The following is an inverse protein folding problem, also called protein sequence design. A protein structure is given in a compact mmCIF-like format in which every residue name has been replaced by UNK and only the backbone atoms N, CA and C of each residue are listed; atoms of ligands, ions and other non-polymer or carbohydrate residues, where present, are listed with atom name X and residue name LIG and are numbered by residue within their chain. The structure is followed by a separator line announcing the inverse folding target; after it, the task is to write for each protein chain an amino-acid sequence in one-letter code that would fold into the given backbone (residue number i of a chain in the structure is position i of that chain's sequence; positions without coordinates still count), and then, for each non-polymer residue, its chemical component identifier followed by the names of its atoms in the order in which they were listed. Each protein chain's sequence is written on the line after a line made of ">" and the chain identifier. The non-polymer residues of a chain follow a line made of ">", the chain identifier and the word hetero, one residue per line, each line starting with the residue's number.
data_IF_415006096350
#
_entry.id   IF_415006096350
#
_cell.length_a   1.000
_cell.length_b   1.000
_cell.length_c   1.000
_cell.angle_alpha   90.00
_cell.angle_beta   90.00
_cell.angle_gamma   90.00
#
_symmetry.space_group_name_H-M   'P 1'
#
loop_
_entity.id
_entity.type
_entity.pdbx_description
1 polymer ?
#
# COMPACT_ATOMS: atom_id res chain seq x y z
N UNK A 1 2.71 -8.80 10.46
CA UNK A 1 2.41 -6.94 10.47
C UNK A 1 1.16 -6.50 10.81
N UNK A 2 0.01 -6.80 10.94
CA UNK A 2 -0.98 -5.73 11.61
C UNK A 2 -1.34 -5.96 12.68
N UNK A 3 -0.47 -7.14 13.75
CA UNK A 3 -0.88 -6.82 15.17
C UNK A 3 0.44 -5.89 15.64
N UNK A 4 1.11 -5.71 14.77
CA UNK A 4 2.56 -4.62 15.06
C UNK A 4 1.86 -3.36 14.80
N UNK A 5 1.49 -2.93 13.73
CA UNK A 5 1.32 -1.63 13.25
C UNK A 5 -0.03 -1.36 14.13
N UNK A 6 -0.57 -1.94 14.61
CA UNK A 6 -1.55 -1.94 15.77
C UNK A 6 -1.11 -1.46 17.11
N UNK A 7 -0.69 -2.74 17.45
CA UNK A 7 0.57 -1.81 18.97
C UNK A 7 1.17 -0.36 18.74
N UNK A 8 1.80 -0.37 17.47
CA UNK A 8 2.75 0.88 17.58
C UNK A 8 1.49 2.02 17.35
N UNK A 9 0.50 2.37 16.42
CA UNK A 9 -0.38 3.19 16.20
C UNK A 9 -1.33 3.18 17.41
N UNK A 10 -1.36 2.14 18.22
CA UNK A 10 -2.53 2.50 19.75
C UNK A 10 -1.03 3.05 20.82
N UNK A 11 -0.17 2.96 20.75
CA UNK A 11 0.88 3.48 21.76
C UNK A 11 0.36 5.00 21.44
N UNK A 12 1.04 5.36 20.10
CA UNK A 12 0.42 6.95 20.16
C UNK A 12 -0.60 7.80 20.48
N UNK A 13 -1.87 6.48 20.04
CA UNK A 13 -2.85 7.41 20.63
C UNK A 13 -3.12 7.35 22.34
N UNK A 14 -2.58 6.23 22.31
CA UNK A 14 -2.42 6.58 24.28
C UNK A 14 -2.06 7.22 24.94
N UNK A 15 -0.55 8.08 24.12
CA UNK A 15 0.19 9.11 25.01
C UNK A 15 -0.87 10.19 25.55
N UNK A 16 -0.55 10.54 26.80
CA UNK A 16 -1.12 12.00 27.34
C UNK A 16 -0.47 13.18 26.48
N UNK A 17 -1.46 13.45 25.56
CA UNK A 17 -1.28 14.83 24.35
C UNK A 17 -2.31 15.94 24.97
N UNK A 18 -2.65 15.83 26.06
CA UNK A 18 -3.53 16.98 26.71
C UNK A 18 -2.98 18.38 26.61
N UNK A 19 -1.32 18.56 26.77
CA UNK A 19 -0.48 20.00 26.27
C UNK A 19 -0.92 20.28 24.35
N UNK A 20 -0.84 19.61 24.07
CA UNK A 20 -1.25 19.97 22.48
C UNK A 20 -2.63 19.88 21.90
N UNK A 21 -3.55 19.07 22.94
CA UNK A 21 -4.67 19.07 22.69
C UNK A 21 -5.74 18.77 23.59
N UNK A 22 -6.93 20.08 23.63
CA UNK A 22 -7.68 20.45 24.61
C UNK A 22 -8.63 19.36 24.87
N UNK A 23 -9.04 19.30 26.65
CA UNK A 23 -9.91 17.71 26.47
C UNK A 23 -9.40 16.48 26.30
N UNK A 24 -8.08 16.18 26.15
CA UNK A 24 -7.50 15.33 26.07
C UNK A 24 -8.57 14.83 24.78
N UNK A 25 -8.95 15.11 23.40
CA UNK A 25 -9.45 14.77 22.67
C UNK A 25 -8.03 14.54 21.44
N UNK A 26 -8.12 13.56 20.82
CA UNK A 26 -7.36 13.50 19.50
C UNK A 26 -7.91 13.81 18.22
N UNK A 27 -7.46 14.92 17.62
CA UNK A 27 -7.70 15.57 16.32
C UNK A 27 -7.72 14.52 15.32
N UNK A 28 -8.76 14.52 14.29
CA UNK A 28 -8.92 13.57 12.67
C UNK A 28 -7.25 13.57 12.47
N UNK A 29 -7.24 14.33 12.13
CA UNK A 29 -5.27 15.11 11.94
C UNK A 29 -4.67 13.70 12.58
N UNK A 30 -4.27 14.18 13.53
CA UNK A 30 -3.60 12.98 14.34
C UNK A 30 -3.98 11.21 14.07
N UNK A 31 -5.55 10.69 14.72
CA UNK A 31 -5.86 9.53 14.34
C UNK A 31 -5.97 9.60 12.50
N UNK A 32 -5.84 10.06 11.77
CA UNK A 32 -5.21 10.02 10.21
C UNK A 32 -3.93 9.50 10.22
N UNK A 33 -2.97 10.36 10.83
CA UNK A 33 -1.51 9.72 11.25
C UNK A 33 -0.85 8.35 11.51
N UNK A 34 -1.96 7.91 12.63
CA UNK A 34 -1.82 6.85 12.98
C UNK A 34 -3.13 6.08 13.02
N UNK A 35 -3.45 5.18 12.03
CA UNK A 35 -4.63 4.67 11.53
C UNK A 35 -4.27 3.10 12.06
N UNK A 36 -5.41 2.98 12.99
CA UNK A 36 -5.53 1.74 13.31
C UNK A 36 -6.22 0.15 12.41
N UNK A 37 -4.89 -1.19 12.08
CA UNK A 37 -5.45 -1.22 11.21
C UNK A 37 -6.63 -2.22 11.70
N UNK A 38 -7.22 -2.05 12.83
CA UNK A 38 -8.67 -3.05 13.83
C UNK A 38 -9.66 -2.41 12.81
N UNK A 39 -9.20 -0.77 12.50
CA UNK A 39 -10.64 0.22 12.32
C UNK A 39 -10.60 -0.25 10.74
N UNK A 40 -10.20 -1.25 10.01
CA UNK A 40 -10.50 -2.04 8.65
C UNK A 40 -9.92 -0.78 7.25
N UNK A 41 -8.85 0.39 7.83
CA UNK A 41 -8.56 1.23 6.68
C UNK A 41 -7.09 0.38 6.70
N UNK A 42 -7.04 1.14 5.31
CA UNK A 42 -5.75 0.31 4.75
C UNK A 42 -4.17 0.69 4.87
N UNK A 43 -4.31 1.69 6.23
CA UNK A 43 -3.10 2.25 6.78
C UNK A 43 -1.51 2.65 5.67
N UNK A 44 -2.08 3.06 4.91
CA UNK A 44 -1.47 3.26 3.85
C UNK A 44 0.16 4.05 4.42
N UNK A 45 -0.11 5.14 4.87
CA UNK A 45 1.28 6.05 5.48
C UNK A 45 2.23 4.88 6.40
N UNK A 46 1.42 4.29 7.54
CA UNK A 46 2.50 3.10 8.20
C UNK A 46 3.19 2.26 7.42
N UNK A 47 2.50 2.00 6.03
CA UNK A 47 3.07 0.79 5.45
C UNK A 47 3.89 1.91 4.31
N UNK A 48 3.56 2.72 4.32
CA UNK A 48 4.67 3.34 3.30
C UNK A 48 6.22 3.74 4.08
N UNK A 49 5.81 4.35 5.42
CA UNK A 49 6.98 4.59 6.59
C UNK A 49 7.93 3.55 6.70
N UNK A 50 7.23 1.94 7.17
CA UNK A 50 7.72 0.75 7.04
C UNK A 50 8.73 0.30 5.73
N UNK A 51 7.99 0.61 4.75
CA UNK A 51 8.78 0.44 3.31
C UNK A 51 10.04 1.63 3.35
N UNK A 52 9.99 2.82 3.84
CA UNK A 52 11.04 3.43 3.85
C UNK A 52 12.37 3.11 5.07
N UNK A 53 11.51 3.11 5.99
CA UNK A 53 12.80 2.08 7.00
C UNK A 53 13.60 1.11 6.85
N UNK A 54 12.59 0.21 5.77
CA UNK A 54 13.28 -1.42 6.04
C UNK A 54 13.95 -1.67 4.62
N UNK A 55 13.42 -1.27 3.48
CA UNK A 55 14.03 -2.00 2.54
C UNK A 55 15.18 -0.97 1.85
N UNK A 56 16.54 -1.49 1.57
CA UNK A 56 17.79 -0.46 0.93
C UNK A 56 18.12 -0.37 -0.39
N UNK A 57 16.85 -0.23 -0.83
CA UNK A 57 16.74 -0.07 -2.09
C UNK A 57 16.50 1.22 -2.82
N UNK A 58 16.97 1.81 -3.58
CA UNK A 58 16.50 3.53 -3.69
C UNK A 58 15.25 3.66 -4.34
N UNK A 59 13.96 4.44 -3.79
CA UNK A 59 14.00 5.88 -2.84
C UNK A 59 14.33 5.32 -1.74
N UNK A 60 14.11 4.40 -0.90
CA UNK A 60 14.04 3.81 -0.15
C UNK A 60 15.37 3.85 1.03
N UNK A 61 15.17 4.12 2.31
CA UNK A 61 16.43 4.27 3.81
C UNK A 61 16.99 3.22 3.85
N UNK A 62 16.21 2.24 3.88
CA UNK A 62 16.86 1.23 4.37
C UNK A 62 17.88 1.26 6.05
N UNK A 63 17.18 1.67 6.93
CA UNK A 63 17.54 2.32 8.30
C UNK A 63 17.34 0.74 9.66
N UNK A 64 16.39 0.23 9.13
CA UNK A 64 16.25 -0.70 10.07
C UNK A 64 16.47 -2.02 9.77
N UNK A 65 17.14 -3.05 10.48
CA UNK A 65 17.75 -4.41 9.74
C UNK A 65 17.03 -5.38 10.35
N UNK A 66 16.12 -4.98 11.64
CA UNK A 66 15.37 -5.64 12.47
C UNK A 66 14.26 -6.76 11.83
N UNK A 67 13.70 -5.76 11.02
CA UNK A 67 12.72 -6.26 10.26
C UNK A 67 12.54 -6.53 9.03
N UNK A 68 12.31 -7.90 8.27
CA UNK A 68 12.45 -8.15 6.96
C UNK A 68 11.99 -7.51 5.85
N UNK A 69 11.85 -7.60 4.49
CA UNK A 69 11.04 -6.72 3.67
C UNK A 69 9.85 -7.64 3.24
N UNK A 70 10.19 -9.34 3.79
CA UNK A 70 8.87 -9.82 3.50
C UNK A 70 7.80 -10.05 4.66
N UNK A 71 8.10 -9.24 5.45
CA UNK A 71 7.31 -8.58 6.60
C UNK A 71 6.29 -7.40 6.04
N UNK A 72 6.83 -6.85 5.06
CA UNK A 72 6.05 -5.98 4.53
C UNK A 72 4.99 -5.93 4.18
N UNK A 73 3.86 -5.01 4.17
CA UNK A 73 2.41 -4.84 3.29
C UNK A 73 2.66 -3.72 2.50
N UNK A 74 1.84 -3.94 1.21
CA UNK A 74 1.85 -2.82 0.42
C UNK A 74 1.04 -1.79 0.29
N UNK A 75 1.56 -0.78 0.54
CA UNK A 75 1.24 0.32 0.86
C UNK A 75 0.06 0.55 -0.21
N UNK A 76 -1.20 0.81 0.19
CA UNK A 76 -2.46 0.28 -0.64
C UNK A 76 -3.50 2.11 -1.17
N UNK A 77 -2.79 2.67 -1.84
CA UNK A 77 -3.56 3.90 -2.10
C UNK A 77 -4.09 4.00 -3.74
N UNK A 78 -4.92 5.25 -3.47
CA UNK A 78 -5.80 4.62 -5.23
C UNK A 78 -4.97 4.39 -6.66
N UNK A 79 -3.88 4.93 -6.39
CA UNK A 79 -3.00 4.31 -7.35
C UNK A 79 -2.55 2.62 -7.71
N UNK A 80 -2.45 2.29 -6.59
CA UNK A 80 -2.01 1.03 -6.56
C UNK A 80 -3.66 0.00 -6.28
N UNK A 81 -4.70 0.69 -5.96
CA UNK A 81 -6.13 0.07 -5.63
C UNK A 81 -6.08 -0.14 -7.64
N UNK A 82 -6.07 1.26 -8.33
CA UNK A 82 -6.88 0.87 -9.46
C UNK A 82 -5.29 0.11 -10.25
N UNK A 83 -4.01 0.59 -10.46
CA UNK A 83 -3.07 -0.97 -10.99
C UNK A 83 -3.54 -2.33 -10.68
N UNK A 84 -3.64 -2.48 -9.09
CA UNK A 84 -3.96 -3.76 -8.50
C UNK A 84 -5.22 -4.81 -9.47
N UNK A 85 -6.44 -3.63 -9.61
CA UNK A 85 -7.45 -4.16 -10.09
C UNK A 85 -7.21 -4.35 -11.98
N UNK A 86 -6.40 -3.44 -12.49
CA UNK A 86 -6.38 -3.55 -13.72
C UNK A 86 -5.82 -4.69 -14.21
N UNK A 87 -4.74 -5.52 -12.83
CA UNK A 87 -3.81 -6.75 -13.52
C UNK A 87 -4.10 -7.89 -12.55
N UNK A 88 -5.50 -7.11 -11.96
CA UNK A 88 -5.66 -8.61 -11.33
C UNK A 88 -5.19 -9.11 -9.94
N UNK A 89 -4.76 -8.53 -9.05
CA UNK A 89 -4.34 -8.66 -8.08
C UNK A 89 -5.76 -8.60 -6.68
N UNK A 90 -6.53 -7.79 -7.53
CA UNK A 90 -7.96 -7.98 -6.59
C UNK A 90 -9.14 -7.45 -7.44
N UNK A 91 -10.04 -7.76 -6.72
CA UNK A 91 -11.19 -7.62 -7.61
C UNK A 91 -11.97 -6.41 -5.91
N UNK A 92 -11.70 -6.61 -5.39
CA UNK A 92 -12.05 -5.66 -4.18
C UNK A 92 -12.85 -4.44 -3.95
N UNK A 93 -13.52 -3.53 -4.24
CA UNK A 93 -13.96 -2.38 -4.15
C UNK A 93 -13.95 -1.23 -3.37
N UNK A 94 -13.61 -1.79 -2.08
CA UNK A 94 -13.30 -1.25 -1.18
C UNK A 94 -11.77 -1.24 -0.91
N UNK A 95 -11.18 0.16 -0.43
CA UNK A 95 -9.66 0.07 -0.09
C UNK A 95 -9.62 0.00 1.14
N UNK A 96 -9.55 -1.42 1.62
CA UNK A 96 -9.43 -1.41 3.29
C UNK A 96 -8.18 -2.29 3.56
N UNK A 97 -7.80 -2.59 5.04
CA UNK A 97 -7.21 -3.68 4.97
C UNK A 97 -7.19 -5.45 4.50
N UNK A 98 -8.41 -5.65 3.94
CA UNK A 98 -8.79 -6.55 3.97
C UNK A 98 -8.09 -6.79 1.84
N UNK A 99 -7.96 -5.29 1.12
CA UNK A 99 -7.52 -5.38 -0.09
C UNK A 99 -5.65 -5.27 0.29
N UNK A 100 -5.27 -4.64 1.17
CA UNK A 100 -3.77 -4.80 1.64
C UNK A 100 -3.34 -6.17 1.40
N UNK A 101 -4.13 -7.13 2.13
CA UNK A 101 -3.61 -8.47 2.74
C UNK A 101 -3.68 -9.20 1.73
N UNK A 102 -4.94 -9.18 0.72
CA UNK A 102 -5.15 -9.77 -0.85
C UNK A 102 -3.79 -9.24 -2.05
N UNK A 103 -3.33 -7.90 -2.20
CA UNK A 103 -2.90 -7.75 -2.46
C UNK A 103 -1.60 -8.06 -2.18
N UNK A 104 -0.91 -8.10 -1.46
CA UNK A 104 0.35 -8.28 -0.62
C UNK A 104 0.49 -10.05 -0.56
N UNK A 105 -0.42 -10.70 -0.58
CA UNK A 105 -0.54 -11.99 -0.40
C UNK A 105 -0.01 -12.59 -2.08
N UNK A 106 -0.58 -11.60 -3.01
CA UNK A 106 -0.52 -12.05 -4.48
C UNK A 106 1.05 -11.74 -4.74
N UNK A 107 1.24 -10.69 -4.90
CA UNK A 107 2.72 -10.07 -4.61
C UNK A 107 3.69 -10.95 -4.14
N UNK A 108 3.58 -11.74 -3.21
CA UNK A 108 4.50 -12.96 -2.40
C UNK A 108 4.85 -14.12 -3.03
N UNK A 109 3.29 -14.19 -3.92
CA UNK A 109 3.34 -15.84 -4.72
C UNK A 109 4.75 -15.33 -5.86
N UNK A 110 4.90 -13.86 -6.32
CA UNK A 110 5.73 -13.32 -7.29
C UNK A 110 7.18 -13.61 -6.74
N UNK A 111 7.34 -12.57 -4.96
CA UNK A 111 8.33 -12.32 -4.96
C UNK A 111 7.86 -12.73 -3.30
N UNK A 112 8.62 -14.00 -2.38
CA UNK A 112 8.27 -13.92 -1.41
C UNK A 112 8.87 -13.14 -0.25
N UNK A 113 10.19 -12.95 -0.76
CA UNK A 113 11.43 -12.05 -0.12
C UNK A 113 11.10 -10.65 0.65
N UNK A 114 10.41 -9.68 -0.78
CA UNK A 114 10.23 -8.68 -1.19
C UNK A 114 8.80 -8.39 -1.61
N UNK A 115 7.40 -8.83 -0.96
CA UNK A 115 6.27 -7.90 -2.04
C UNK A 115 6.17 -6.69 -2.37
N UNK A 116 6.67 -5.92 -1.66
CA UNK A 116 6.36 -4.25 -1.82
C UNK A 116 7.67 -3.95 -2.67
N UNK A 117 8.47 -4.74 -3.15
CA UNK A 117 9.08 -4.34 -4.30
C UNK A 117 8.98 -3.29 -5.29
N UNK A 118 7.36 -4.09 -5.99
CA UNK A 118 6.55 -3.06 -7.19
C UNK A 118 5.94 -2.14 -6.88
N UNK A 119 5.47 -1.29 -5.59
CA UNK A 119 5.22 -0.10 -5.04
C UNK A 119 5.32 0.71 -6.29
N UNK A 120 6.52 1.20 -5.96
CA UNK A 120 7.22 2.33 -6.85
C UNK A 120 6.50 2.14 -8.31
N UNK A 121 7.13 1.27 -8.83
CA UNK A 121 6.80 0.81 -10.32
C UNK A 121 5.12 1.06 -10.87
N UNK A 122 4.67 0.39 -10.42
CA UNK A 122 3.00 0.47 -10.12
C UNK A 122 2.33 1.31 -9.56
N UNK A 123 2.90 2.31 -8.80
CA UNK A 123 2.30 3.62 -8.44
C UNK A 123 2.68 4.43 -9.63
N UNK A 124 3.93 4.80 -9.73
CA UNK A 124 4.37 5.68 -10.97
C UNK A 124 3.80 5.39 -12.00
N UNK A 125 3.50 4.29 -12.89
CA UNK A 125 3.34 4.05 -13.88
C UNK A 125 1.78 4.39 -14.23
N UNK A 126 1.14 4.23 -12.67
CA UNK A 126 -0.57 4.80 -12.92
C UNK A 126 -0.16 6.56 -12.99
N UNK A 127 1.09 7.26 -11.88
CA UNK A 127 0.94 8.62 -11.82
C UNK A 127 1.28 9.52 -12.90
N UNK A 128 2.25 8.71 -13.82
CA UNK A 128 2.79 9.37 -15.08
C UNK A 128 2.02 9.14 -16.28
N UNK A 129 0.51 8.78 -16.40
CA UNK A 129 -0.22 8.55 -17.10
C UNK A 129 0.00 7.67 -17.82
N UNK A 130 0.89 6.68 -17.92
CA UNK A 130 1.19 5.11 -18.75
C UNK A 130 0.14 4.39 -18.47
N UNK A 131 -1.14 4.80 -17.75
CA UNK A 131 -1.96 3.66 -17.74
C UNK A 131 -3.05 4.67 -17.40
N UNK A 132 -4.32 4.41 -18.08
CA UNK A 132 -5.30 5.17 -17.76
C UNK A 132 -6.55 4.51 -17.49
N UNK A 133 -6.02 3.03 -16.67
CA UNK A 133 -7.16 2.16 -16.35
C UNK A 133 -8.43 1.67 -17.30
N UNK A 134 -8.24 1.85 -18.40
CA UNK A 134 -9.29 1.73 -19.85
C UNK A 134 -7.50 1.66 -20.88
N UNK A 135 -8.73 0.98 -21.80
CA UNK A 135 -8.08 0.46 -23.23
C UNK A 135 -7.62 1.73 -23.90
N UNK A 136 -6.50 2.08 -24.10
CA UNK A 136 -5.89 2.59 -25.15
C UNK A 136 -4.88 2.53 -26.16
N UNK A 137 -4.48 2.08 -27.42
CA UNK A 137 -4.11 1.49 -28.64
C UNK A 137 -2.54 2.21 -28.13
N UNK A 138 -2.48 3.58 -28.14
CA UNK A 138 -0.90 3.77 -27.90
C UNK A 138 -0.23 3.88 -26.67
N UNK A 139 -0.78 3.90 -25.39
CA UNK A 139 -0.48 4.05 -24.15
C UNK A 139 -0.19 2.38 -23.79
N UNK A 140 -1.03 1.65 -24.37
CA UNK A 140 -1.07 0.15 -23.97
C UNK A 140 0.13 -0.55 -25.17
N UNK A 141 0.58 0.14 -26.15
CA UNK A 141 0.99 -0.49 -26.93
C UNK A 141 2.64 -1.12 -26.83
N UNK A 142 3.07 -0.50 -25.81
CA UNK A 142 4.63 -0.39 -25.39
C UNK A 142 4.84 -1.42 -24.09
N UNK A 143 3.02 -1.61 -23.55
CA UNK A 143 2.99 -1.73 -22.02
C UNK A 143 2.83 -3.19 -21.76
N UNK A 144 4.45 -3.77 -20.84
CA UNK A 144 4.77 -4.89 -20.21
C UNK A 144 3.48 -5.55 -19.74
N UNK A 145 2.76 -4.87 -19.05
CA UNK A 145 1.78 -5.52 -18.25
C UNK A 145 0.58 -6.11 -19.23
N UNK A 146 0.17 -5.76 -20.80
CA UNK A 146 -1.01 -6.09 -21.49
C UNK A 146 -1.54 -6.98 -21.61
N UNK A 147 -0.22 -8.45 -21.28
CA UNK A 147 -0.36 -9.93 -21.19
C UNK A 147 -1.07 -10.29 -20.60
N UNK A 148 -1.61 -9.42 -18.67
CA UNK A 148 -2.30 -9.55 -17.62
C UNK A 148 -3.20 -8.44 -17.54
N UNK A 149 -3.38 -7.83 -18.26
CA UNK A 149 -4.49 -6.42 -18.10
C UNK A 149 -5.69 -6.89 -17.91
N UNK A 150 -6.81 -6.56 -17.50
CA UNK A 150 -7.92 -6.64 -17.86
C UNK A 150 -8.64 -6.11 -18.77
N UNK A 151 -8.32 -5.22 -18.76
CA UNK A 151 -9.36 -3.90 -20.03
C UNK A 151 -8.38 -4.48 -21.46
N UNK A 152 -7.41 -5.34 -21.63
CA UNK A 152 -6.96 -6.39 -22.82
C UNK A 152 -7.43 -7.63 -23.10
N UNK A 153 -7.15 -8.35 -21.99
CA UNK A 153 -7.64 -9.40 -22.02
C UNK A 153 -9.41 -9.89 -21.93
N UNK A 154 -9.97 -8.58 -22.25
CA UNK A 154 -11.85 -9.12 -22.10
C UNK A 154 -11.98 -9.57 -20.86
N UNK A 155 -13.33 -9.37 -20.39
CA UNK A 155 -13.98 -10.02 -19.00
C UNK A 155 -14.24 -11.47 -19.51
N UNK A 156 -13.70 -12.65 -19.15
CA UNK A 156 -14.10 -13.68 -18.48
C UNK A 156 -15.02 -14.01 -17.74
#
# INVERSE_FOLDING_TARGET
>A
MGPALEHFAAGFRGQDLSAVFPRNRLSYGFKHWFPLPSTGGACKRLQLYLRWMVRREAPDFGIWSEVPPSALLMPVDTHIENMARSIGLTHRRSRNWRMVEEITGKLKDLDPDDPVKYDFALCHKRMSGQCLNRRDAEICAPCGLKAVCVHWRGRR
#
